data_IF_420185976145
#
_entry.id   IF_420185976145
#
_cell.length_a   1.000
_cell.length_b   1.000
_cell.length_c   1.000
_cell.angle_alpha   90.00
_cell.angle_beta   90.00
_cell.angle_gamma   90.00
#
_symmetry.space_group_name_H-M   'P 1'
#
loop_
_entity.id
_entity.type
_entity.pdbx_description
1 polymer ?
#
# COMPACT_ATOMS: atom_id res chain seq x y z
N UNK A 1 -9.90 -10.15 -11.99
CA UNK A 1 -8.76 -10.51 -11.02
C UNK A 1 -9.14 -10.05 -9.93
N UNK A 2 -8.56 -11.00 -8.86
CA UNK A 2 -7.99 -10.51 -7.40
C UNK A 2 -6.84 -10.05 -7.20
N UNK A 3 -7.20 -8.98 -6.72
CA UNK A 3 -5.66 -8.27 -5.40
C UNK A 3 -6.03 -8.26 -4.23
N UNK A 4 -4.82 -8.49 -3.47
CA UNK A 4 -4.94 -7.54 -2.11
C UNK A 4 -3.82 -7.13 -1.14
N UNK A 5 -3.85 -6.46 -0.26
CA UNK A 5 -2.67 -6.12 -0.01
C UNK A 5 -2.60 -6.44 1.63
N UNK A 6 -1.45 -6.38 2.25
CA UNK A 6 -1.00 -6.82 3.59
C UNK A 6 -0.04 -6.52 3.74
N UNK A 7 -0.26 -5.62 5.30
CA UNK A 7 1.20 -5.17 6.21
C UNK A 7 1.67 -6.44 7.16
N UNK A 8 2.36 -6.98 6.15
CA UNK A 8 2.62 -8.75 7.53
C UNK A 8 3.77 -7.98 8.66
N UNK A 9 4.42 -6.85 8.60
CA UNK A 9 4.75 -6.74 9.80
C UNK A 9 6.14 -7.65 10.44
N UNK A 10 7.02 -7.92 9.49
CA UNK A 10 8.06 -8.98 9.16
C UNK A 10 7.59 -10.05 7.79
N UNK A 11 8.26 -9.77 6.98
CA UNK A 11 8.22 -11.11 6.20
C UNK A 11 9.10 -12.20 6.37
N UNK A 12 10.00 -11.98 6.77
CA UNK A 12 10.48 -12.99 7.54
C UNK A 12 9.86 -13.70 9.06
N UNK A 13 9.23 -13.44 9.96
CA UNK A 13 8.18 -14.04 10.52
C UNK A 13 7.12 -14.55 10.03
N UNK A 14 6.42 -14.14 8.57
CA UNK A 14 4.98 -13.87 8.44
C UNK A 14 4.82 -15.11 6.73
N UNK A 15 6.49 -15.53 6.11
CA UNK A 15 6.26 -16.32 5.13
C UNK A 15 5.59 -17.42 4.86
N UNK A 16 5.72 -18.33 5.78
CA UNK A 16 5.01 -19.24 5.75
C UNK A 16 3.26 -19.32 6.04
N UNK A 17 2.64 -18.12 6.47
CA UNK A 17 1.57 -17.27 6.88
C UNK A 17 0.71 -17.17 5.08
N UNK A 18 1.69 -16.08 4.46
CA UNK A 18 1.80 -15.68 2.97
C UNK A 18 1.50 -16.45 2.28
N UNK A 19 2.51 -17.92 2.35
CA UNK A 19 2.53 -18.88 1.31
C UNK A 19 1.35 -20.10 1.36
N UNK A 20 0.64 -19.88 2.91
CA UNK A 20 -0.54 -20.66 3.49
C UNK A 20 -1.82 -19.60 2.70
N UNK A 21 -1.94 -19.01 2.56
CA UNK A 21 -2.91 -17.95 2.44
C UNK A 21 -2.57 -17.63 0.69
N UNK A 22 -1.58 -17.74 0.01
CA UNK A 22 -1.91 -17.79 -1.31
C UNK A 22 -2.30 -18.96 -2.01
N UNK A 23 -2.12 -20.34 -1.28
CA UNK A 23 -2.21 -21.48 -1.70
C UNK A 23 -3.94 -21.61 -1.23
N UNK A 24 -4.24 -21.31 -0.10
CA UNK A 24 -5.52 -21.12 -0.21
C UNK A 24 -6.65 -20.53 -0.68
N UNK A 25 -5.89 -19.06 -1.82
CA UNK A 25 -6.47 -18.22 -2.60
C UNK A 25 -5.84 -18.42 -3.95
N UNK A 26 -6.10 -19.15 -4.54
CA UNK A 26 -5.83 -19.61 -6.39
C UNK A 26 -6.10 -18.86 -7.12
N UNK A 27 -7.20 -17.49 -6.93
CA UNK A 27 -7.83 -16.92 -7.87
C UNK A 27 -6.97 -15.31 -7.43
N UNK A 28 -6.23 -15.30 -6.68
CA UNK A 28 -5.35 -14.16 -6.42
C UNK A 28 -4.13 -14.38 -7.38
N UNK A 29 -4.28 -12.78 -7.97
CA UNK A 29 -3.38 -12.25 -9.15
C UNK A 29 -2.60 -11.50 -8.69
N UNK A 30 -2.40 -10.72 -7.31
CA UNK A 30 -1.60 -9.56 -7.22
C UNK A 30 -1.87 -9.60 -5.69
N UNK A 31 -0.65 -9.79 -4.88
CA UNK A 31 -0.19 -9.11 -3.66
C UNK A 31 0.34 -8.37 -3.20
N UNK A 32 0.03 -7.26 -2.64
CA UNK A 32 1.16 -6.09 -2.03
C UNK A 32 1.31 -6.32 -0.57
N UNK A 33 2.86 -6.12 -0.06
CA UNK A 33 3.00 -6.11 1.33
C UNK A 33 3.80 -5.36 1.76
N UNK A 34 3.41 -4.76 2.87
CA UNK A 34 4.20 -3.79 4.00
C UNK A 34 4.83 -4.02 4.64
N UNK A 35 5.65 -3.67 5.50
CA UNK A 35 6.73 -4.06 6.29
C UNK A 35 7.74 -5.43 5.76
N UNK A 36 7.89 -5.76 4.76
CA UNK A 36 8.80 -6.67 4.91
C UNK A 36 10.07 -7.03 5.87
N UNK A 37 10.58 -5.54 6.22
CA UNK A 37 11.84 -5.63 6.98
C UNK A 37 12.81 -6.57 6.64
N UNK A 38 13.08 -6.92 5.59
CA UNK A 38 14.12 -7.28 4.50
C UNK A 38 15.21 -6.66 4.17
N UNK A 39 16.46 -6.63 3.83
CA UNK A 39 17.04 -6.26 2.80
C UNK A 39 16.81 -7.04 1.72
N UNK A 40 17.01 -6.46 0.14
CA UNK A 40 17.38 -6.77 -1.13
C UNK A 40 17.95 -8.21 -1.11
N UNK A 41 18.95 -8.02 -1.01
CA UNK A 41 19.68 -9.27 -0.22
C UNK A 41 18.74 -10.70 0.02
N UNK A 42 18.18 -10.45 1.20
CA UNK A 42 17.86 -11.04 2.34
C UNK A 42 16.02 -11.86 1.79
N UNK A 43 15.88 -11.09 0.86
CA UNK A 43 13.84 -11.51 0.10
C UNK A 43 13.96 -12.83 -0.13
N UNK A 44 13.14 -13.59 0.41
CA UNK A 44 12.79 -15.29 -0.22
C UNK A 44 12.22 -15.11 -1.55
N UNK A 45 13.24 -14.75 -2.49
CA UNK A 45 12.73 -15.00 -3.58
C UNK A 45 12.19 -16.41 -4.03
N UNK A 46 13.34 -17.21 -3.19
CA UNK A 46 13.13 -18.70 -4.27
C UNK A 46 11.63 -19.46 -3.54
N UNK A 47 11.85 -19.15 -2.30
CA UNK A 47 10.10 -19.63 -1.93
C UNK A 47 8.73 -19.20 -2.40
N UNK A 48 8.82 -17.86 -3.09
CA UNK A 48 7.73 -17.55 -3.81
C UNK A 48 7.79 -17.96 -5.68
N UNK A 49 8.68 -17.60 -6.23
CA UNK A 49 9.00 -18.97 -7.03
C UNK A 49 8.53 -20.23 -7.37
N UNK A 50 9.04 -21.44 -6.06
CA UNK A 50 8.76 -22.72 -5.67
C UNK A 50 7.10 -22.69 -5.94
N UNK A 51 6.59 -21.67 -5.05
CA UNK A 51 5.03 -21.79 -4.69
C UNK A 51 4.35 -20.73 -6.42
N UNK A 52 5.04 -20.66 -7.52
CA UNK A 52 4.43 -20.19 -8.34
C UNK A 52 4.12 -18.94 -8.82
N UNK A 53 5.01 -18.04 -7.86
CA UNK A 53 4.79 -16.65 -7.94
C UNK A 53 5.89 -15.90 -8.59
N UNK A 54 6.29 -14.49 -8.24
CA UNK A 54 7.07 -13.72 -9.02
C UNK A 54 6.82 -12.89 -7.71
N UNK A 55 7.80 -11.98 -8.06
CA UNK A 55 7.89 -10.99 -6.85
C UNK A 55 8.91 -9.52 -7.71
N UNK A 56 8.05 -8.37 -6.84
CA UNK A 56 9.21 -7.28 -7.34
C UNK A 56 9.03 -6.57 -5.70
N UNK A 57 10.13 -6.27 -5.52
CA UNK A 57 10.34 -5.78 -4.08
C UNK A 57 11.11 -4.71 -3.93
N UNK A 58 11.37 -3.94 -2.77
CA UNK A 58 12.44 -2.40 -2.56
C UNK A 58 12.26 -3.02 -1.13
N UNK A 59 13.68 -3.26 -0.32
CA UNK A 59 13.62 -3.65 0.94
C UNK A 59 14.21 -2.11 1.86
N UNK A 60 14.56 -2.70 3.07
CA UNK A 60 14.80 -2.08 3.78
C UNK A 60 15.55 -2.82 4.75
N UNK A 61 16.48 -2.93 5.66
CA UNK A 61 16.83 -3.77 6.81
C UNK A 61 16.00 -2.85 7.91
N UNK A 62 15.57 -3.97 8.69
CA UNK A 62 14.75 -3.70 10.33
C UNK A 62 13.48 -3.03 10.11
N UNK A 63 13.30 -2.27 8.91
CA UNK A 63 12.09 -1.06 8.94
C UNK A 63 11.72 -1.10 7.71
N UNK A 64 10.19 -0.91 7.38
CA UNK A 64 9.71 -0.29 6.20
C UNK A 64 9.61 -1.69 5.26
N UNK A 65 10.24 -1.34 3.67
CA UNK A 65 9.92 -2.48 2.80
C UNK A 65 8.57 -2.95 2.06
N UNK A 66 8.43 -2.82 0.94
CA UNK A 66 7.33 -3.23 0.05
C UNK A 66 7.67 -4.11 -0.91
N UNK A 67 6.58 -4.99 -1.30
CA UNK A 67 7.08 -5.57 -2.03
C UNK A 67 5.27 -5.45 -3.10
N UNK A 68 5.58 -6.44 -4.21
CA UNK A 68 4.15 -6.85 -5.43
C UNK A 68 4.85 -8.60 -5.49
N UNK A 69 3.76 -9.05 -5.12
CA UNK A 69 3.51 -10.52 -5.61
C UNK A 69 2.85 -10.95 -6.52
N UNK A 70 3.14 -11.29 -7.76
CA UNK A 70 2.13 -11.58 -8.30
C UNK A 70 2.23 -12.83 -9.27
N UNK A 71 1.17 -13.45 -10.07
CA UNK A 71 1.10 -14.64 -10.87
C UNK A 71 1.59 -14.36 -12.30
N UNK A 72 1.46 -13.09 -12.49
CA UNK A 72 2.11 -13.14 -14.26
C UNK A 72 3.70 -11.88 -13.98
N UNK A 73 4.41 -11.74 -14.92
CA UNK A 73 5.09 -10.90 -14.95
C UNK A 73 5.06 -9.32 -14.49
N UNK A 74 5.82 -8.32 -13.86
CA UNK A 74 5.26 -7.42 -13.67
C UNK A 74 6.72 -6.52 -14.35
N UNK A 75 6.08 -5.47 -15.23
CA UNK A 75 7.29 -4.32 -16.04
C UNK A 75 6.79 -3.09 -15.31
N UNK A 76 7.97 -1.89 -15.87
CA UNK A 76 8.14 -0.46 -15.67
C UNK A 76 8.16 -0.54 -14.15
N UNK A 77 8.96 -1.69 -13.12
CA UNK A 77 9.27 -1.33 -11.84
C UNK A 77 9.08 0.11 -11.00
N UNK A 78 9.13 0.81 -10.61
CA UNK A 78 9.44 2.35 -9.74
C UNK A 78 9.52 2.09 -8.28
N UNK A 79 10.81 2.09 -7.91
CA UNK A 79 10.99 2.60 -6.26
C UNK A 79 11.02 3.77 -5.76
N UNK A 80 10.23 3.75 -4.63
CA UNK A 80 9.75 5.18 -3.79
C UNK A 80 8.78 6.23 -5.20
N UNK A 81 8.73 7.09 -4.67
CA UNK A 81 8.19 8.60 -5.55
C UNK A 81 9.28 8.84 -5.57
N UNK A 82 9.46 9.15 -7.24
CA UNK A 82 10.60 10.11 -7.74
C UNK A 82 10.52 11.29 -7.41
N UNK A 83 11.38 12.01 -7.33
CA UNK A 83 12.43 13.20 -7.34
C UNK A 83 11.83 13.41 -6.02
N UNK A 84 11.33 12.77 -4.53
CA UNK A 84 11.35 13.05 -3.21
C UNK A 84 12.48 12.58 -2.64
N UNK A 85 13.25 13.40 -2.02
CA UNK A 85 14.37 13.14 -1.30
C UNK A 85 14.11 11.91 -0.26
N UNK A 86 13.94 10.58 -0.57
CA UNK A 86 13.56 9.42 0.42
C UNK A 86 14.09 8.70 0.29
N UNK A 87 14.90 7.99 1.52
CA UNK A 87 16.10 6.78 1.09
C UNK A 87 14.98 5.34 1.69
N UNK A 88 14.31 5.51 2.71
CA UNK A 88 13.13 4.96 3.13
C UNK A 88 12.36 3.99 1.80
N UNK A 89 12.67 2.53 2.14
CA UNK A 89 11.63 1.68 1.28
C UNK A 89 10.04 2.01 1.80
N UNK A 90 9.18 2.43 0.75
CA UNK A 90 8.43 3.08 1.23
C UNK A 90 7.03 2.42 0.01
N UNK A 91 7.54 2.86 -1.07
CA UNK A 91 6.87 2.37 -2.29
C UNK A 91 7.47 1.42 -3.18
N UNK A 92 6.49 1.15 -3.95
CA UNK A 92 6.81 0.20 -5.06
C UNK A 92 5.62 0.13 -6.03
N UNK A 93 5.82 0.37 -7.24
CA UNK A 93 4.74 0.47 -8.22
C UNK A 93 5.02 -0.36 -9.73
N UNK A 94 4.66 -1.30 -10.31
CA UNK A 94 4.58 -1.89 -11.42
C UNK A 94 3.20 -1.71 -12.20
N UNK A 95 3.56 -1.99 -13.69
CA UNK A 95 2.36 -2.41 -14.35
C UNK A 95 2.74 -3.59 -14.74
N UNK A 96 0.85 -4.29 -14.40
CA UNK A 96 0.50 -5.52 -14.72
C UNK A 96 -0.51 -5.35 -15.58
N UNK A 97 -0.92 -6.74 -16.92
CA UNK A 97 -1.91 -6.86 -17.44
C UNK A 97 -3.38 -6.95 -16.53
N UNK A 98 -4.09 -6.49 -16.95
CA UNK A 98 -5.84 -6.51 -16.52
C UNK A 98 -6.05 -7.88 -17.31
N UNK A 99 -7.60 -8.17 -17.17
CA UNK A 99 -8.05 -9.40 -17.64
C UNK A 99 -8.52 -9.06 -19.18
N UNK A 100 -9.15 -7.73 -19.78
CA UNK A 100 -9.00 -7.63 -20.83
C UNK A 100 -7.84 -6.87 -21.85
N UNK A 101 -6.45 -7.09 -21.30
CA UNK A 101 -4.84 -7.14 -22.14
C UNK A 101 -4.67 -5.25 -21.35
N UNK A 102 -5.75 -4.14 -20.82
CA UNK A 102 -5.09 -2.90 -20.96
C UNK A 102 -4.19 -3.11 -19.61
N UNK A 103 -2.85 -2.41 -19.47
CA UNK A 103 -2.17 -2.46 -18.66
C UNK A 103 -2.82 -1.38 -17.33
N UNK A 104 -2.63 -2.03 -16.46
CA UNK A 104 -2.95 -1.28 -14.57
C UNK A 104 -1.54 -1.41 -14.01
N UNK A 105 -1.58 -0.10 -13.98
CA UNK A 105 -0.77 0.90 -12.80
C UNK A 105 -0.99 -0.08 -11.55
N UNK A 106 0.12 -0.39 -10.94
CA UNK A 106 -0.03 -1.16 -9.13
C UNK A 106 1.14 -0.09 -8.77
N UNK A 107 0.32 0.18 -7.49
CA UNK A 107 1.38 1.30 -6.97
C UNK A 107 0.64 0.55 -4.95
N UNK A 108 1.52 -0.44 -4.37
CA UNK A 108 1.89 -0.32 -2.97
C UNK A 108 2.99 0.36 -2.49
N UNK A 109 2.15 1.40 -1.52
CA UNK A 109 2.15 2.32 -0.68
C UNK A 109 2.32 1.48 1.02
N UNK A 110 3.46 2.49 1.64
CA UNK A 110 3.48 1.89 3.06
C UNK A 110 3.59 3.63 3.45
N UNK A 111 2.77 4.05 4.21
CA UNK A 111 2.67 5.66 4.32
C UNK A 111 3.36 5.57 5.42
N UNK A 112 3.91 6.55 5.98
CA UNK A 112 4.80 7.00 7.32
C UNK A 112 3.71 7.45 8.28
N UNK A 113 4.37 6.41 9.54
CA UNK A 113 3.35 6.29 10.71
C UNK A 113 2.67 8.06 10.84
N UNK A 114 3.69 8.57 11.52
CA UNK A 114 3.40 10.20 11.65
C UNK A 114 3.88 10.46 13.02
N UNK A 115 3.81 9.66 13.79
CA UNK A 115 4.21 9.54 15.70
C UNK A 115 2.68 9.91 16.04
N UNK A 116 3.21 11.33 16.02
CA UNK A 116 1.68 12.28 16.90
C UNK A 116 1.50 13.36 16.07
N UNK A 117 0.40 14.25 16.12
CA UNK A 117 -0.04 15.65 15.78
C UNK A 117 1.40 16.50 15.94
N UNK A 118 1.88 17.71 15.17
CA UNK A 118 2.36 18.57 15.92
C UNK A 118 3.96 18.08 15.84
N UNK A 119 4.30 16.91 15.33
CA UNK A 119 5.82 16.44 15.59
C UNK A 119 6.33 16.65 14.30
N UNK A 120 7.64 16.57 14.08
CA UNK A 120 8.53 17.02 12.56
C UNK A 120 8.21 15.76 11.43
N UNK A 121 7.49 14.37 11.97
CA UNK A 121 7.46 13.21 11.65
C UNK A 121 6.27 13.50 11.45
N UNK A 122 5.52 13.91 11.79
CA UNK A 122 4.02 14.35 11.33
C UNK A 122 3.64 15.10 9.82
N UNK A 123 4.55 16.09 10.46
CA UNK A 123 4.80 17.20 9.09
C UNK A 123 5.28 16.37 7.57
N UNK A 124 6.78 15.30 7.87
CA UNK A 124 7.34 14.61 7.22
C UNK A 124 6.30 13.93 6.39
N UNK A 125 4.97 13.10 7.17
CA UNK A 125 3.85 12.37 6.92
C UNK A 125 3.02 13.31 5.63
N UNK A 126 2.46 14.19 5.85
CA UNK A 126 1.81 15.03 4.95
C UNK A 126 2.78 15.62 4.00
N UNK A 127 4.21 16.29 3.77
CA UNK A 127 5.14 16.21 2.28
C UNK A 127 5.43 14.97 2.29
N UNK A 128 5.21 13.99 2.53
CA UNK A 128 5.27 12.46 1.79
C UNK A 128 4.24 12.16 1.13
N UNK A 129 2.51 12.32 1.34
CA UNK A 129 1.48 12.33 0.99
C UNK A 129 0.96 13.56 0.15
N UNK A 130 1.61 14.54 0.09
CA UNK A 130 1.87 15.61 -0.87
C UNK A 130 2.54 14.89 -2.12
N UNK A 131 3.24 14.45 -2.08
CA UNK A 131 4.48 14.05 -2.60
C UNK A 131 4.19 12.87 -3.73
N UNK A 132 3.41 12.24 -2.90
CA UNK A 132 2.80 10.72 -3.43
C UNK A 132 1.39 11.09 -4.42
N UNK A 133 0.84 12.17 -4.01
CA UNK A 133 -0.38 12.62 -4.90
C UNK A 133 -0.26 13.41 -6.28
N UNK A 134 0.96 14.56 -5.91
CA UNK A 134 1.47 14.69 -6.90
C UNK A 134 2.57 13.69 -8.04
N UNK A 135 2.91 13.04 -8.11
CA UNK A 135 3.29 12.00 -8.59
C UNK A 135 2.17 10.72 -9.36
N UNK A 136 0.83 10.62 -8.23
CA UNK A 136 -0.17 9.93 -9.05
C UNK A 136 -0.77 10.48 -9.72
N UNK A 137 -1.12 12.09 -9.75
CA UNK A 137 -1.73 12.83 -11.11
C UNK A 137 -0.98 12.75 -12.37
N UNK A 138 0.59 12.67 -12.23
CA UNK A 138 1.49 12.17 -13.49
C UNK A 138 1.39 10.56 -14.04
N UNK A 139 0.77 9.60 -13.13
CA UNK A 139 1.19 8.22 -13.83
C UNK A 139 -0.90 8.47 -14.02
N UNK A 140 -1.52 8.89 -13.42
CA UNK A 140 -2.73 8.66 -13.95
C UNK A 140 -2.82 9.41 -15.29
N UNK A 141 -2.55 10.29 -15.37
CA UNK A 141 -2.01 11.03 -17.01
C UNK A 141 -1.36 9.58 -18.11
N UNK A 142 -0.55 8.89 -17.69
CA UNK A 142 -0.29 7.92 -18.67
C UNK A 142 -1.01 6.44 -18.63
N UNK A 143 -1.42 6.38 -17.26
CA UNK A 143 -1.82 4.89 -17.39
C UNK A 143 -3.28 5.15 -16.75
N UNK A 144 -4.18 5.35 -17.35
CA UNK A 144 -5.63 5.58 -16.33
C UNK A 144 -6.06 4.22 -16.00
N UNK A 145 -5.93 3.57 -15.84
CA UNK A 145 -6.31 2.28 -14.72
C UNK A 145 -5.08 2.34 -14.12
N UNK A 146 -5.49 3.06 -13.03
CA UNK A 146 -4.70 2.78 -11.73
C UNK A 146 -4.82 2.41 -10.59
N UNK A 147 -4.47 1.37 -9.77
CA UNK A 147 -4.56 1.03 -8.03
C UNK A 147 -3.44 1.26 -7.20
N UNK A 148 -3.97 2.22 -6.30
CA UNK A 148 -3.44 2.37 -5.37
C UNK A 148 -3.83 1.44 -4.31
N UNK A 149 -2.45 0.92 -3.27
CA UNK A 149 -3.15 -0.10 -2.71
C UNK A 149 -1.99 0.05 -1.44
N UNK A 150 -2.13 -0.81 -0.19
CA UNK A 150 -1.21 -0.42 1.24
C UNK A 150 -1.39 0.09 2.78
N UNK A 151 -1.07 0.24 3.01
CA UNK A 151 -1.00 0.86 4.69
C UNK A 151 -1.24 2.13 4.91
N UNK A 152 -2.09 2.94 4.62
CA UNK A 152 -1.69 3.95 4.65
C UNK A 152 -1.94 4.49 5.81
N UNK A 153 -1.86 3.82 6.85
CA UNK A 153 -1.74 4.86 8.63
C UNK A 153 -2.62 5.77 8.37
N UNK A 154 -3.91 5.91 7.72
CA UNK A 154 -4.93 7.23 8.05
C UNK A 154 -6.04 6.37 7.67
N UNK A 155 -7.40 7.02 8.96
CA UNK A 155 -8.90 6.46 8.19
C UNK A 155 -9.21 7.46 7.82
N UNK A 156 -9.96 6.87 6.67
CA UNK A 156 -10.76 7.57 5.74
C UNK A 156 -11.60 8.94 6.22
N UNK A 157 -12.64 7.89 7.22
CA UNK A 157 -13.58 8.96 7.86
C UNK A 157 -13.92 7.96 9.59
N UNK A 158 -14.86 8.48 10.12
CA UNK A 158 -15.35 7.55 11.54
C UNK A 158 -15.84 6.50 11.33
N UNK A 159 -16.53 6.08 10.01
CA UNK A 159 -16.59 4.55 10.03
C UNK A 159 -15.75 3.75 10.02
N UNK A 160 -14.55 4.05 10.15
CA UNK A 160 -13.30 3.24 9.79
C UNK A 160 -12.48 3.18 11.30
N UNK A 161 -13.00 3.57 12.31
CA UNK A 161 -12.70 3.30 13.57
C UNK A 161 -13.83 2.99 14.81
N UNK A 162 -13.21 1.92 15.51
CA UNK A 162 -14.58 2.00 16.47
C UNK A 162 -14.74 2.86 17.54
N UNK A 163 -13.94 3.72 17.85
CA UNK A 163 -14.06 5.05 19.05
C UNK A 163 -14.25 6.69 18.45
N UNK A 164 -14.71 6.85 17.31
CA UNK A 164 -14.76 8.03 16.51
C UNK A 164 -14.49 9.46 17.57
N UNK A 165 -14.84 9.16 18.33
CA UNK A 165 -14.95 10.16 19.47
C UNK A 165 -13.85 10.30 20.40
N UNK A 166 -13.53 9.04 20.84
CA UNK A 166 -12.04 9.21 21.66
C UNK A 166 -10.84 8.83 20.54
N UNK A 167 -10.81 9.14 19.51
CA UNK A 167 -10.02 9.00 18.20
C UNK A 167 -9.74 10.42 17.54
N UNK A 168 -10.72 11.17 17.97
CA UNK A 168 -10.54 12.76 17.04
C UNK A 168 -9.47 13.30 17.44
N UNK A 169 -8.66 13.65 15.90
CA UNK A 169 -7.61 14.45 16.05
C UNK A 169 -6.03 13.86 16.98
N UNK A 170 -6.24 12.34 16.84
CA UNK A 170 -5.20 11.58 17.25
C UNK A 170 -4.66 11.59 15.71
N UNK A 171 -3.36 10.72 15.84
CA UNK A 171 -2.67 9.93 15.04
C UNK A 171 -3.60 8.97 13.85
N UNK A 172 -3.68 9.24 12.43
CA UNK A 172 -4.47 8.46 12.06
C UNK A 172 -5.58 8.90 11.91
N UNK A 173 -6.36 9.68 12.94
CA UNK A 173 -7.46 10.06 12.61
C UNK A 173 -7.58 12.42 12.58
N UNK A 174 -6.45 12.48 12.30
CA UNK A 174 -6.88 14.24 12.38
C UNK A 174 -7.47 14.91 10.92
N UNK A 175 -7.71 15.96 10.58
CA UNK A 175 -8.64 16.19 10.04
C UNK A 175 -7.50 16.49 8.34
N UNK A 176 -5.98 16.88 9.16
CA UNK A 176 -5.00 17.19 8.23
C UNK A 176 -4.59 15.87 7.74
N UNK A 177 -4.48 14.20 7.99
CA UNK A 177 -4.42 13.48 7.46
C UNK A 177 -5.88 12.88 6.46
N UNK A 178 -7.09 13.19 6.53
CA UNK A 178 -8.15 12.75 6.21
C UNK A 178 -7.95 13.48 5.04
N UNK A 179 -8.04 14.73 4.84
CA UNK A 179 -7.64 15.52 3.50
C UNK A 179 -6.79 15.46 2.23
N UNK A 180 -5.68 14.71 2.80
CA UNK A 180 -4.89 14.25 1.89
C UNK A 180 -5.24 12.86 1.22
N UNK A 181 -6.28 11.80 1.91
CA UNK A 181 -7.17 10.65 1.48
C UNK A 181 -7.87 11.64 0.22
N UNK A 182 -8.65 12.60 0.80
CA UNK A 182 -9.76 12.98 -0.06
C UNK A 182 -9.18 13.36 -1.27
N UNK A 183 -7.62 14.11 -1.14
CA UNK A 183 -7.00 14.64 -1.86
C UNK A 183 -6.39 13.86 -3.25
N UNK A 184 -6.41 12.58 -2.78
CA UNK A 184 -6.16 11.47 -4.07
C UNK A 184 -7.68 10.96 -4.26
N UNK A 185 -8.04 11.18 -3.83
CA UNK A 185 -10.05 10.60 -4.32
C UNK A 185 -10.14 11.54 -5.51
N UNK A 186 -9.86 13.06 -5.03
CA UNK A 186 -10.09 13.99 -5.94
C UNK A 186 -9.09 14.03 -7.44
N UNK A 187 -8.11 13.39 -7.39
CA UNK A 187 -7.70 12.79 -9.00
C UNK A 187 -8.64 11.63 -9.69
N UNK A 188 -9.78 11.47 -9.35
CA UNK A 188 -10.43 10.71 -9.79
C UNK A 188 -10.30 9.20 -9.46
N UNK A 189 -9.60 8.96 -8.69
CA UNK A 189 -9.68 7.39 -7.72
C UNK A 189 -10.79 7.38 -6.87
N UNK A 190 -11.27 5.75 -6.25
CA UNK A 190 -12.24 5.60 -5.35
C UNK A 190 -12.30 4.71 -4.79
N UNK A 191 -12.03 5.24 -3.19
CA UNK A 191 -12.16 4.17 -2.53
C UNK A 191 -13.14 2.46 -2.52
N UNK A 192 -12.64 1.56 -2.73
CA UNK A 192 -13.31 0.57 -3.20
C UNK A 192 -14.00 0.05 -2.13
N UNK A 193 -13.51 0.13 -1.19
CA UNK A 193 -14.58 -0.49 -0.09
C UNK A 193 -15.90 -0.09 0.01
N UNK A 194 -16.01 1.47 -0.12
CA UNK A 194 -16.74 2.46 -0.23
C UNK A 194 -17.78 2.06 -1.38
N UNK A 195 -17.37 2.25 -2.46
CA UNK A 195 -18.35 1.20 -3.44
C UNK A 195 -19.34 0.38 -3.20
N UNK A 196 -18.55 -0.34 -2.21
CA UNK A 196 -20.15 -1.27 -2.18
C UNK A 196 -20.74 -0.54 -0.80
N UNK A 197 -21.70 -1.12 0.14
CA UNK A 197 -22.02 -0.78 0.99
C UNK A 197 -21.63 -2.17 2.45
N UNK A 198 -20.37 -1.53 2.91
CA UNK A 198 -19.99 -2.60 3.98
C UNK A 198 -21.11 -2.52 5.24
N UNK A 199 -21.11 -3.71 5.80
CA UNK A 199 -21.95 -4.10 7.06
C UNK A 199 -21.83 -3.06 7.65
N UNK A 200 -22.10 -2.57 8.91
CA UNK A 200 -21.89 -1.74 9.97
C UNK A 200 -20.99 -2.35 10.92
N UNK A 201 -19.83 -1.48 11.23
CA UNK A 201 -18.59 -2.01 12.01
C UNK A 201 -17.65 -2.54 11.21
N UNK A 202 -17.49 -2.67 9.90
CA UNK A 202 -16.49 -2.80 9.05
C UNK A 202 -15.17 -1.79 9.39
N UNK A 203 -14.70 -1.92 10.43
CA UNK A 203 -13.47 -0.78 10.87
C UNK A 203 -12.54 -1.74 10.22
N UNK A 204 -11.82 -0.31 9.08
CA UNK A 204 -10.23 -0.20 8.41
C UNK A 204 -9.00 -0.28 9.75
N UNK A 205 -9.53 -0.02 10.35
CA UNK A 205 -8.21 0.84 11.47
C UNK A 205 -8.45 0.33 12.72
N UNK A 206 -7.57 -0.35 13.75
CA UNK A 206 -7.44 -0.58 14.69
C UNK A 206 -6.07 -0.69 15.32
N UNK A 207 -6.41 -0.21 16.99
CA UNK A 207 -5.43 -0.05 17.67
C UNK A 207 -4.12 -1.25 18.45
#
# INVERSE_FOLDING_TARGET
MQIATWNVNSLAVRLPQVLDWLAANPDMQILGLQETKLSDDKFPVQAFAEAGWQVQFFGQKTYNGVALVSRSPLCDVVHNIPGMDCDMARVISATASAPDGQPLRVVCAYVPNGQAPGTDKFAYKLRWLQALRNWLQQELQKTPHLLLMGDFNITFDDADVWDPVGLRETIHCTAAEREQLQALVQLGLADSLRLFDPPPKSYTWWD
#
